data_IF_395113461802
#
_entry.id   IF_395113461802
#
_cell.length_a   1.000
_cell.length_b   1.000
_cell.length_c   1.000
_cell.angle_alpha   90.00
_cell.angle_beta   90.00
_cell.angle_gamma   90.00
#
_symmetry.space_group_name_H-M   'P 1'
#
loop_
_entity.id
_entity.type
_entity.pdbx_description
1 polymer ?
#
# COMPACT_ATOMS: atom_id res chain seq x y z
N UNK A 1 -7.82 -10.44 6.73
CA UNK A 1 -7.48 -10.79 5.66
C UNK A 1 -8.54 -11.25 4.12
N UNK A 2 -8.88 -10.42 2.94
CA UNK A 2 -9.53 -11.05 2.19
C UNK A 2 -9.08 -10.96 1.08
N UNK A 3 -9.55 -11.88 -0.12
CA UNK A 3 -9.35 -11.10 -1.45
C UNK A 3 -8.92 -9.79 -2.05
N UNK A 4 -9.17 -8.70 -1.25
CA UNK A 4 -8.87 -7.03 -1.85
C UNK A 4 -7.53 -7.35 -2.08
N UNK A 5 -7.40 -6.52 -3.13
CA UNK A 5 -6.45 -5.92 -3.62
C UNK A 5 -5.12 -7.66 -4.01
N UNK A 6 -5.81 -8.91 -4.25
CA UNK A 6 -4.73 -9.60 -4.84
C UNK A 6 -3.87 -9.23 -6.00
N UNK A 7 -2.96 -9.00 -6.43
CA UNK A 7 -2.07 -8.70 -7.68
C UNK A 7 -2.39 -7.41 -8.10
N UNK A 8 -2.69 -6.40 -7.04
CA UNK A 8 -2.64 -5.07 -7.15
C UNK A 8 -1.77 -4.18 -7.79
N UNK A 9 -0.09 -4.40 -7.37
CA UNK A 9 0.64 -4.23 -7.91
C UNK A 9 1.15 -4.36 -9.26
N UNK A 10 0.58 -6.07 -9.81
CA UNK A 10 1.00 -6.15 -11.19
C UNK A 10 -0.61 -6.07 -12.06
N UNK A 11 -1.89 -5.65 -11.34
CA UNK A 11 -2.44 -4.03 -12.08
C UNK A 11 -2.26 -2.76 -12.23
N UNK A 12 -1.86 -2.67 -11.09
CA UNK A 12 -1.02 -1.06 -11.29
C UNK A 12 0.11 -0.70 -12.31
N UNK A 13 0.59 -1.82 -13.06
CA UNK A 13 1.92 -2.23 -14.01
C UNK A 13 1.31 -2.17 -15.04
N UNK A 14 0.21 -2.10 -15.27
CA UNK A 14 -0.77 -2.86 -16.88
C UNK A 14 -1.01 -1.89 -17.34
N UNK A 15 -1.56 -1.64 -18.65
CA UNK A 15 -1.88 -0.40 -19.60
C UNK A 15 -3.42 -0.52 -18.74
N UNK A 16 -4.55 0.36 -18.66
CA UNK A 16 -6.01 -0.12 -18.18
C UNK A 16 -6.54 -0.21 -19.59
N UNK A 17 -7.27 -0.75 -20.02
CA UNK A 17 -8.08 -0.98 -20.94
C UNK A 17 -9.80 -1.13 -20.88
N UNK A 18 -10.52 -1.38 -21.97
CA UNK A 18 -11.78 -1.38 -21.57
C UNK A 18 -12.71 -2.50 -20.83
N UNK A 19 -11.44 -3.81 -20.93
CA UNK A 19 -11.69 -5.43 -20.25
C UNK A 19 -11.25 -5.47 -19.14
N UNK A 20 -9.99 -4.37 -18.59
CA UNK A 20 -9.63 -4.40 -17.21
C UNK A 20 -10.67 -4.48 -16.27
N UNK A 21 -11.53 -3.10 -16.19
CA UNK A 21 -12.70 -2.75 -15.60
C UNK A 21 -13.75 -4.04 -15.65
N UNK A 22 -13.87 -5.24 -16.24
CA UNK A 22 -14.63 -6.41 -15.78
C UNK A 22 -13.77 -7.46 -14.96
N UNK A 23 -12.46 -7.39 -14.82
CA UNK A 23 -11.05 -8.09 -14.35
C UNK A 23 -10.81 -7.60 -13.30
N UNK A 24 -10.30 -6.44 -13.09
CA UNK A 24 -9.58 -5.76 -12.08
C UNK A 24 -10.68 -5.80 -10.57
N UNK A 25 -12.02 -6.00 -10.73
CA UNK A 25 -12.85 -6.04 -9.56
C UNK A 25 -12.10 -6.35 -8.15
N UNK A 26 -10.99 -7.33 -7.89
CA UNK A 26 -10.66 -7.77 -7.43
C UNK A 26 -9.36 -6.65 -6.50
N UNK A 27 -8.97 -6.28 -7.88
CA UNK A 27 -7.83 -4.80 -6.95
C UNK A 27 -8.37 -3.57 -6.71
N UNK A 28 -9.53 -3.71 -6.26
CA UNK A 28 -10.45 -2.37 -5.92
C UNK A 28 -9.60 -2.63 -3.71
N UNK A 29 -9.48 -1.98 -4.07
CA UNK A 29 -8.91 -1.32 -2.00
C UNK A 29 -10.04 -0.50 -1.66
N UNK A 30 -10.64 -1.27 -0.45
CA UNK A 30 -11.36 -0.78 0.44
C UNK A 30 -10.94 -0.28 1.94
N UNK A 31 -10.81 0.89 1.60
CA UNK A 31 -9.62 1.20 3.39
C UNK A 31 -11.17 1.68 4.24
N UNK A 32 -10.92 1.84 5.39
CA UNK A 32 -11.63 1.87 6.55
C UNK A 32 -11.20 2.94 7.30
N UNK A 33 -11.11 3.80 7.17
CA UNK A 33 -9.83 5.33 8.02
C UNK A 33 -10.45 5.24 9.31
N UNK A 34 -11.27 4.41 9.87
CA UNK A 34 -11.56 4.41 11.44
C UNK A 34 -10.86 3.45 11.96
N UNK A 35 -10.15 2.35 11.17
CA UNK A 35 -9.25 1.54 11.77
C UNK A 35 -8.24 1.98 11.83
N UNK A 36 -7.24 2.39 10.22
CA UNK A 36 -6.19 3.49 10.64
C UNK A 36 -6.27 4.26 11.29
N UNK A 37 -6.99 5.27 11.72
CA UNK A 37 -7.14 6.32 13.08
C UNK A 37 -7.11 5.43 14.12
N UNK A 38 -7.23 4.25 14.55
CA UNK A 38 -6.69 3.69 15.70
C UNK A 38 -5.56 3.44 15.65
N UNK A 39 -4.98 2.88 14.26
CA UNK A 39 -3.44 2.66 14.34
C UNK A 39 -2.79 3.63 14.46
N UNK A 40 -2.86 4.66 14.09
CA UNK A 40 -2.36 5.81 14.04
C UNK A 40 -2.28 6.75 15.68
N UNK A 41 -3.25 5.91 16.21
CA UNK A 41 -3.18 6.49 17.85
C UNK A 41 -2.29 5.78 18.60
N UNK A 42 -2.52 4.63 18.25
CA UNK A 42 -1.43 3.61 18.86
C UNK A 42 0.30 3.78 18.64
N UNK A 43 0.49 4.13 17.54
CA UNK A 43 1.62 4.51 17.18
C UNK A 43 1.98 6.02 17.88
N UNK A 44 1.14 7.28 18.21
CA UNK A 44 1.72 7.95 19.08
C UNK A 44 2.07 7.86 20.08
N UNK A 45 1.53 6.78 20.52
CA UNK A 45 1.97 6.59 22.52
C UNK A 45 3.28 6.45 22.31
N UNK A 46 4.19 7.32 23.04
CA UNK A 46 5.44 7.18 22.94
C UNK A 46 5.56 5.30 24.03
N UNK A 47 5.22 4.85 24.66
CA UNK A 47 5.49 3.46 25.83
C UNK A 47 5.16 2.39 24.42
N UNK A 48 4.63 2.38 23.35
CA UNK A 48 4.02 2.10 22.40
C UNK A 48 4.91 1.30 21.49
N UNK A 49 5.83 2.78 20.75
CA UNK A 49 7.12 2.87 20.18
C UNK A 49 8.32 2.41 20.07
N UNK A 50 8.52 2.65 21.82
CA UNK A 50 9.73 1.78 22.26
C UNK A 50 9.97 0.44 22.28
N UNK A 51 8.12 -0.12 22.39
CA UNK A 51 8.17 -1.83 22.17
C UNK A 51 8.40 -2.51 20.63
N UNK A 52 8.52 -1.78 20.05
CA UNK A 52 8.37 -1.62 18.01
C UNK A 52 9.70 -2.02 17.68
N UNK A 53 10.35 -3.01 17.49
CA UNK A 53 11.90 -2.55 17.16
C UNK A 53 12.31 -2.43 15.49
N UNK A 54 10.76 -3.14 14.55
CA UNK A 54 10.98 -2.57 13.08
C UNK A 54 8.89 -3.05 13.03
N UNK A 55 9.31 -1.92 11.70
CA UNK A 55 7.64 -2.12 11.74
C UNK A 55 7.66 -1.97 10.00
N UNK A 56 6.28 -2.88 8.92
CA UNK A 56 6.07 -2.19 8.35
C UNK A 56 4.25 -2.36 7.68
N UNK A 57 3.81 -1.53 7.09
CA UNK A 57 2.37 -1.66 6.39
C UNK A 57 2.55 -2.78 5.40
N UNK A 58 1.15 -3.26 5.37
CA UNK A 58 0.39 -4.40 4.24
C UNK A 58 -0.08 -3.12 2.88
N UNK A 59 0.88 -3.19 1.94
CA UNK A 59 0.96 -2.48 0.47
C UNK A 59 0.97 -3.46 -0.26
N UNK A 60 1.52 -3.72 -1.22
CA UNK A 60 2.06 -4.37 -2.49
C UNK A 60 2.40 -5.74 -2.27
N UNK A 61 2.23 -6.72 -2.84
CA UNK A 61 2.94 -8.26 -2.51
C UNK A 61 1.90 -8.63 -1.05
N UNK A 62 1.57 -8.09 -0.06
CA UNK A 62 0.57 -8.79 0.93
C UNK A 62 1.13 -8.92 2.09
N UNK A 63 1.25 -9.87 2.91
CA UNK A 63 2.13 -11.17 3.74
C UNK A 63 3.17 -11.40 3.57
N UNK A 64 4.04 -11.54 2.33
CA UNK A 64 4.86 -11.86 1.65
C UNK A 64 5.64 -10.99 2.15
N UNK A 65 5.31 -10.06 1.18
CA UNK A 65 6.25 -8.49 1.24
C UNK A 65 6.44 -7.86 3.04
N UNK A 66 5.18 -7.56 3.52
CA UNK A 66 5.02 -6.37 4.55
C UNK A 66 5.94 -7.28 5.55
N UNK A 67 5.40 -8.76 5.97
CA UNK A 67 6.50 -9.46 7.11
C UNK A 67 7.37 -9.95 6.37
N UNK A 68 7.65 -10.69 5.34
CA UNK A 68 9.14 -11.20 4.89
C UNK A 68 10.40 -10.00 4.81
N UNK A 69 10.01 -8.81 4.67
CA UNK A 69 11.26 -7.89 4.60
C UNK A 69 11.40 -7.26 5.56
N UNK A 70 10.52 -7.81 7.09
CA UNK A 70 10.76 -7.31 8.40
C UNK A 70 12.17 -7.56 9.09
N UNK A 71 12.74 -9.06 8.65
CA UNK A 71 13.77 -9.67 9.30
C UNK A 71 14.15 -10.55 8.69
N UNK A 72 16.01 -11.12 8.90
CA UNK A 72 16.02 -11.70 7.25
C UNK A 72 16.08 -13.23 7.48
N UNK A 73 15.49 -13.83 7.98
CA UNK A 73 14.62 -15.38 9.01
C UNK A 73 13.49 -14.99 9.31
N UNK A 74 12.71 -15.33 8.93
CA UNK A 74 11.19 -15.30 9.48
C UNK A 74 10.12 -16.70 8.96
N UNK A 75 9.40 -17.19 9.94
CA UNK A 75 8.69 -18.08 9.32
C UNK A 75 7.25 -17.33 10.28
N UNK A 76 6.22 -17.67 8.88
CA UNK A 76 5.18 -16.98 9.39
C UNK A 76 3.27 -18.86 8.65
N UNK A 77 3.59 -18.23 10.10
CA UNK A 77 1.64 -19.09 10.34
C UNK A 77 0.51 -18.54 9.31
N UNK A 78 0.41 -19.19 8.32
CA UNK A 78 -0.71 -18.23 7.51
C UNK A 78 -2.11 -18.54 8.03
N UNK A 79 -1.88 -19.69 8.87
CA UNK A 79 -4.00 -20.46 9.72
C UNK A 79 -3.64 -19.38 10.71
N UNK A 80 -2.79 -18.82 11.23
CA UNK A 80 -3.22 -17.64 12.15
C UNK A 80 -3.80 -15.85 11.90
N UNK A 81 -3.45 -16.13 10.59
CA UNK A 81 -3.73 -14.37 10.04
C UNK A 81 -5.24 -14.72 10.11
N UNK A 82 -5.71 -13.33 10.64
CA UNK A 82 -6.91 -13.40 10.84
C UNK A 82 -7.88 -12.86 9.36
N UNK A 83 -9.18 -13.72 8.94
CA UNK A 83 -9.56 -14.01 7.93
C UNK A 83 -11.28 -12.90 7.83
N UNK A 84 -11.37 -12.55 6.59
CA UNK A 84 -12.70 -11.68 6.30
C UNK A 84 -13.45 -12.72 5.92
N UNK A 85 -13.55 -13.57 5.70
CA UNK A 85 -14.43 -14.97 4.72
C UNK A 85 -13.81 -15.98 4.68
N UNK A 86 -14.29 -17.50 5.22
CA UNK A 86 -13.85 -18.64 4.71
C UNK A 86 -13.42 -18.91 3.12
N UNK A 87 -12.52 -20.00 2.76
CA UNK A 87 -11.88 -20.24 1.35
C UNK A 87 -11.36 -19.72 0.71
N UNK A 88 -10.48 -18.71 1.44
CA UNK A 88 -9.28 -18.02 1.10
C UNK A 88 -8.24 -19.50 0.90
N UNK A 89 -7.73 -19.58 -0.24
CA UNK A 89 -6.17 -20.32 -0.27
C UNK A 89 -4.91 -19.90 0.48
N UNK A 90 -4.12 -20.83 0.56
CA UNK A 90 -2.44 -20.46 1.15
C UNK A 90 -2.12 -19.18 0.55
N UNK A 91 -2.15 -19.13 -0.93
CA UNK A 91 -1.70 -18.02 -1.73
C UNK A 91 -2.14 -17.15 -1.74
N UNK A 92 -3.54 -16.98 -1.58
CA UNK A 92 -4.68 -15.47 -1.52
C UNK A 92 -4.29 -14.79 -0.20
N UNK A 93 -4.06 -15.93 0.66
CA UNK A 93 -3.87 -15.15 2.20
C UNK A 93 -2.00 -14.64 1.96
N UNK A 94 -0.82 -15.12 1.64
CA UNK A 94 0.08 -14.97 1.64
C UNK A 94 0.34 -13.51 0.35
N UNK A 95 -0.54 -13.13 -0.71
CA UNK A 95 -0.27 -11.84 -1.45
C UNK A 95 -1.40 -11.07 -0.80
N UNK A 96 -2.11 -11.18 -0.37
CA UNK A 96 -3.99 -10.23 0.41
C UNK A 96 -3.02 -9.08 0.37
N UNK A 97 -3.60 -8.03 -0.42
CA UNK A 97 -3.11 -6.67 0.07
C UNK A 97 -4.12 -5.82 0.43
N UNK A 98 -4.96 -6.63 1.64
CA UNK A 98 -5.93 -5.89 2.13
C UNK A 98 -5.80 -4.79 3.09
N UNK A 99 -6.71 -4.18 2.86
CA UNK A 99 -6.25 -2.97 4.40
C UNK A 99 -7.32 -2.72 5.23
N UNK A 100 -6.71 -2.33 6.43
CA UNK A 100 -5.63 -1.57 7.11
C UNK A 100 -4.89 -3.01 7.90
N UNK A 101 -4.07 -2.86 8.01
CA UNK A 101 -2.89 -3.54 8.59
C UNK A 101 -1.39 -3.02 8.99
N UNK A 102 -0.71 -3.54 10.01
CA UNK A 102 0.46 -3.09 10.22
C UNK A 102 1.36 -4.27 10.67
N UNK A 103 2.58 -4.52 10.53
CA UNK A 103 3.13 -5.80 11.06
C UNK A 103 4.04 -4.98 11.85
N UNK A 104 4.42 -5.48 12.92
CA UNK A 104 5.23 -5.06 13.84
C UNK A 104 6.37 -6.32 14.50
N UNK A 105 7.38 -5.91 14.31
CA UNK A 105 8.59 -7.12 15.32
C UNK A 105 8.42 -6.78 16.48
N UNK A 106 7.99 -7.22 17.67
CA UNK A 106 7.70 -7.09 19.11
C UNK A 106 8.97 -8.29 19.85
N UNK A 107 10.05 -7.57 20.68
CA UNK A 107 10.35 -8.30 22.06
C UNK A 107 9.62 -9.37 22.06
N UNK A 108 10.08 -11.31 22.81
CA UNK A 108 9.59 -12.21 23.14
C UNK A 108 8.55 -11.48 25.06
N UNK A 109 9.60 -11.04 25.64
CA UNK A 109 8.99 -10.29 26.83
C UNK A 109 7.94 -9.03 26.59
N UNK A 110 8.20 -8.13 25.46
CA UNK A 110 7.29 -7.37 25.39
C UNK A 110 5.69 -7.42 24.62
N UNK A 111 5.72 -8.96 24.34
CA UNK A 111 4.63 -8.99 23.73
C UNK A 111 3.22 -8.76 24.26
N UNK A 112 3.08 -9.35 25.54
CA UNK A 112 1.99 -9.36 26.55
C UNK A 112 1.66 -7.72 26.38
N UNK A 113 2.18 -6.58 27.06
CA UNK A 113 2.51 -5.56 26.94
C UNK A 113 1.49 -4.63 25.40
N UNK A 114 2.11 -5.24 24.62
CA UNK A 114 1.90 -4.70 23.27
C UNK A 114 0.68 -4.66 23.31
N UNK A 115 0.35 -6.21 23.06
CA UNK A 115 -1.42 -6.60 22.91
C UNK A 115 -2.16 -5.55 24.18
N UNK A 116 -1.45 -5.80 25.20
CA UNK A 116 -2.51 -4.67 25.58
C UNK A 116 -3.02 -3.43 25.51
N UNK A 117 -1.85 -2.85 24.73
CA UNK A 117 -2.35 -1.61 24.19
C UNK A 117 -3.18 -1.48 22.76
N UNK A 118 -2.62 -2.72 22.04
CA UNK A 118 -3.66 -2.92 21.04
C UNK A 118 -4.65 -3.15 21.12
N UNK A 119 -5.52 -3.56 22.13
CA UNK A 119 -6.98 -3.98 22.95
C UNK A 119 -7.32 -2.66 23.90
N UNK A 120 -6.43 -1.30 23.86
CA UNK A 120 -6.73 -0.37 24.78
C UNK A 120 -7.50 1.01 23.64
N UNK A 121 -6.47 0.51 22.14
CA UNK A 121 -7.39 1.02 20.96
C UNK A 121 -8.10 0.65 20.05
N UNK A 122 -8.85 -0.83 20.67
CA UNK A 122 -9.82 -1.78 20.01
C UNK A 122 -9.21 -2.04 18.74
N UNK A 123 -8.11 -2.70 18.55
CA UNK A 123 -7.48 -2.91 17.51
C UNK A 123 -7.55 -4.48 17.31
N UNK A 124 -7.41 -5.31 16.69
CA UNK A 124 -7.34 -6.86 16.41
C UNK A 124 -5.48 -6.94 16.47
N UNK A 125 -5.04 -7.73 17.51
CA UNK A 125 -3.36 -7.78 17.46
C UNK A 125 -3.17 -8.94 17.39
N UNK A 126 -2.47 -9.92 16.32
CA UNK A 126 -2.88 -11.45 16.05
C UNK A 126 -0.92 -11.92 15.76
N UNK A 127 -0.20 -12.77 16.61
CA UNK A 127 1.09 -12.98 16.62
C UNK A 127 0.74 -14.55 15.62
N UNK A 128 1.67 -13.79 13.91
CA UNK A 128 1.35 -14.43 13.08
C UNK A 128 2.71 -15.17 12.46
N UNK A 129 4.09 -14.65 13.06
CA UNK A 129 4.77 -15.46 12.69
C UNK A 129 6.04 -15.12 13.97
N UNK A 130 7.54 -16.08 13.88
CA UNK A 130 8.63 -15.85 14.38
C UNK A 130 9.32 -15.12 13.73
N UNK A 131 10.63 -14.58 14.38
CA UNK A 131 11.91 -14.47 13.79
C UNK A 131 12.74 -15.41 13.84
N UNK A 132 13.43 -15.81 13.26
CA UNK A 132 14.53 -17.04 12.93
C UNK A 132 15.47 -16.26 12.31
N UNK A 133 16.96 -17.31 13.12
CA UNK A 133 18.15 -17.35 12.27
C UNK A 133 18.53 -18.11 11.26
N UNK A 134 17.39 -18.80 10.70
CA UNK A 134 17.87 -19.26 9.43
C UNK A 134 18.10 -18.98 8.07
N UNK A 135 18.24 -17.19 8.05
CA UNK A 135 18.41 -16.80 7.00
C UNK A 135 17.03 -17.28 5.82
N UNK A 136 15.55 -17.66 5.81
CA UNK A 136 15.10 -18.08 5.42
C UNK A 136 13.53 -17.20 5.40
N UNK A 137 12.54 -16.80 4.17
CA UNK A 137 11.21 -16.84 4.19
C UNK A 137 10.27 -18.16 4.31
N UNK A 138 9.75 -18.70 5.32
CA UNK A 138 8.96 -19.99 5.19
C UNK A 138 7.84 -19.68 5.82
N UNK A 139 6.49 -19.86 5.23
CA UNK A 139 5.01 -19.49 5.21
C UNK A 139 4.67 -21.23 4.98
N UNK A 140 4.12 -21.67 6.19
CA UNK A 140 3.31 -22.61 6.44
C UNK A 140 1.50 -22.32 6.53
N UNK A 141 0.67 -22.99 6.01
CA UNK A 141 -0.53 -23.45 5.85
C UNK A 141 -0.93 -24.78 5.87
N UNK A 142 -1.95 -24.90 6.83
CA UNK A 142 -2.67 -26.24 7.56
C UNK A 142 -1.37 -27.00 7.48
N UNK A 143 -0.59 -27.18 8.26
CA UNK A 143 0.69 -27.46 8.44
C UNK A 143 1.45 -28.10 7.49
N UNK A 144 1.27 -27.70 6.35
CA UNK A 144 2.26 -27.24 5.00
C UNK A 144 3.34 -26.77 4.59
N UNK A 145 4.36 -26.32 4.49
CA UNK A 145 5.30 -25.52 4.00
C UNK A 145 4.79 -25.00 2.66
N UNK A 146 4.38 -23.90 2.15
CA UNK A 146 3.59 -23.50 1.01
C UNK A 146 4.85 -22.71 0.31
N UNK A 147 5.58 -21.78 0.89
CA UNK A 147 7.17 -21.44 1.04
C UNK A 147 7.83 -21.56 1.87
N UNK A 148 9.29 -21.72 1.02
CA UNK A 148 10.40 -22.06 1.58
C UNK A 148 11.52 -21.35 0.65
N UNK A 149 12.29 -20.13 1.03
CA UNK A 149 12.84 -19.39 0.10
C UNK A 149 13.92 -18.53 0.58
N UNK A 150 15.43 -18.62 0.47
CA UNK A 150 16.49 -17.84 1.21
C UNK A 150 15.99 -16.63 0.91
N UNK A 151 16.83 -15.86 1.81
CA UNK A 151 16.71 -13.89 2.08
C UNK A 151 17.74 -14.00 0.85
N UNK A 152 18.74 -14.77 0.55
CA UNK A 152 19.77 -14.48 -0.25
C UNK A 152 19.17 -14.57 -1.82
N UNK A 153 18.30 -15.47 -2.06
CA UNK A 153 17.88 -15.05 -3.54
C UNK A 153 16.91 -14.01 -3.25
N UNK A 154 15.87 -13.60 -2.38
CA UNK A 154 15.10 -12.34 -2.55
C UNK A 154 16.11 -11.17 -2.45
N UNK A 155 17.02 -11.12 -1.96
CA UNK A 155 18.12 -9.70 -2.18
C UNK A 155 18.46 -9.63 -3.51
N UNK A 156 18.31 -10.66 -4.25
CA UNK A 156 19.30 -10.69 -5.92
C UNK A 156 19.16 -9.58 -6.80
N UNK A 157 17.89 -9.00 -6.52
CA UNK A 157 17.35 -7.58 -7.20
C UNK A 157 16.43 -7.80 -8.37
N UNK A 158 16.49 -9.40 -8.83
CA UNK A 158 15.91 -9.39 -10.03
C UNK A 158 17.04 -9.65 -11.15
N UNK A 159 16.42 -9.48 -12.27
CA UNK A 159 17.27 -9.52 -13.39
C UNK A 159 17.23 -8.06 -13.91
N UNK A 160 18.89 -7.54 -14.25
CA UNK A 160 18.56 -6.38 -14.59
C UNK A 160 17.95 -6.17 -16.05
N UNK A 161 17.66 -5.23 -16.88
CA UNK A 161 16.70 -4.43 -18.06
C UNK A 161 17.28 -3.35 -18.25
N UNK A 162 17.88 -3.11 -19.28
CA UNK A 162 18.35 -2.55 -20.19
C UNK A 162 17.22 -2.12 -21.62
N UNK A 163 16.86 -0.89 -21.44
CA UNK A 163 15.82 -0.48 -22.94
C UNK A 163 16.83 0.92 -23.75
N UNK A 164 16.69 1.22 -24.44
CA UNK A 164 17.34 1.94 -25.41
C UNK A 164 15.75 2.63 -25.84
N UNK A 165 15.81 3.95 -25.12
CA UNK A 165 14.75 4.94 -25.49
C UNK A 165 15.41 6.11 -27.07
N UNK A 166 14.52 6.11 -27.55
CA UNK A 166 14.58 7.11 -28.48
C UNK A 166 13.74 8.21 -28.93
N UNK A 167 14.18 9.16 -27.24
CA UNK A 167 14.04 10.51 -27.55
C UNK A 167 13.69 11.20 -28.85
N UNK A 168 12.04 11.97 -29.22
CA UNK A 168 11.81 12.65 -30.26
C UNK A 168 11.47 14.06 -29.95
N UNK A 169 11.86 14.99 -30.67
CA UNK A 169 11.40 16.30 -30.65
C UNK A 169 9.95 16.51 -30.28
N UNK A 170 9.11 17.12 -29.22
CA UNK A 170 7.88 16.91 -29.20
C UNK A 170 7.85 17.94 -30.94
N UNK A 171 6.76 17.79 -31.33
CA UNK A 171 5.79 18.80 -32.32
C UNK A 171 5.98 20.07 -32.04
N UNK A 172 6.27 21.22 -32.87
CA UNK A 172 6.58 22.32 -32.39
C UNK A 172 5.35 23.21 -32.00
N UNK A 173 4.27 22.56 -31.33
CA UNK A 173 2.94 23.00 -30.71
C UNK A 173 3.90 23.69 -29.09
N UNK A 174 4.39 24.70 -28.98
CA UNK A 174 4.25 25.83 -28.12
C UNK A 174 3.71 26.39 -27.34
N UNK A 175 3.23 25.61 -26.45
CA UNK A 175 2.51 26.67 -25.68
C UNK A 175 2.57 28.00 -25.52
N UNK A 176 3.81 28.39 -25.80
CA UNK A 176 3.79 29.84 -25.68
C UNK A 176 3.61 30.74 -27.38
N UNK A 177 3.52 29.72 -28.04
CA UNK A 177 2.67 30.38 -29.31
C UNK A 177 1.45 30.41 -29.23
N UNK A 178 0.51 30.07 -28.41
CA UNK A 178 -0.69 30.24 -28.82
C UNK A 178 -0.98 32.04 -28.90
N UNK A 179 -1.58 32.33 -30.26
CA UNK A 179 -1.90 33.72 -30.77
C UNK A 179 -1.72 34.72 -29.75
N UNK A 180 -0.89 35.75 -29.84
CA UNK A 180 -1.05 37.03 -28.84
C UNK A 180 -2.22 37.76 -28.75
N UNK A 181 -2.05 37.58 -27.59
CA UNK A 181 -3.36 38.40 -27.15
C UNK A 181 -3.07 40.18 -27.80
N UNK A 182 -4.45 40.34 -28.44
CA UNK A 182 -4.51 41.57 -28.67
C UNK A 182 -5.94 42.46 -27.96
N UNK A 183 -5.24 44.13 -28.04
CA UNK A 183 -6.70 44.73 -26.95
C UNK A 183 -8.15 44.03 -28.01
N UNK A 184 -8.20 43.73 -29.30
CA UNK A 184 -9.50 43.92 -29.96
C UNK A 184 -10.09 42.07 -29.34
N UNK A 185 -9.18 41.33 -28.76
CA UNK A 185 -9.75 39.71 -28.39
C UNK A 185 -9.46 39.59 -26.85
N UNK A 186 -8.87 40.60 -25.98
CA UNK A 186 -8.25 40.12 -24.82
C UNK A 186 -9.14 40.08 -23.79
N UNK A 187 -10.88 40.53 -24.16
CA UNK A 187 -11.74 39.99 -23.23
C UNK A 187 -12.16 38.57 -23.41
N UNK A 188 -12.23 38.43 -25.08
CA UNK A 188 -12.64 36.60 -24.68
C UNK A 188 -11.65 35.88 -24.46
N UNK A 189 -9.99 36.30 -24.57
CA UNK A 189 -9.37 35.22 -24.17
C UNK A 189 -9.22 35.40 -22.39
N UNK A 190 -9.41 35.75 -22.01
CA UNK A 190 -9.28 35.99 -20.61
C UNK A 190 -10.13 35.54 -20.37
N UNK A 191 -11.20 35.32 -20.51
CA UNK A 191 -12.64 34.29 -20.37
C UNK A 191 -11.74 32.99 -20.61
N UNK A 192 -12.22 32.74 -21.63
CA UNK A 192 -11.75 31.37 -22.38
C UNK A 192 -10.84 30.79 -20.84
N UNK A 193 -9.07 31.89 -20.97
CA UNK A 193 -8.31 31.35 -19.97
C UNK A 193 -8.54 31.33 -18.47
N UNK A 194 -9.90 31.83 -17.55
CA UNK A 194 -9.99 31.31 -16.40
C UNK A 194 -11.23 30.54 -16.46
N UNK A 195 -11.84 30.06 -17.10
CA UNK A 195 -12.96 29.26 -17.71
C UNK A 195 -12.19 27.33 -17.83
N UNK A 196 -10.79 27.41 -17.95
CA UNK A 196 -10.16 26.68 -17.78
C UNK A 196 -10.41 25.68 -17.02
N UNK A 197 -10.35 23.87 -16.63
CA UNK A 197 -10.30 23.40 -15.81
C UNK A 197 -9.05 23.43 -14.58
N UNK A 198 -8.19 23.62 -15.35
CA UNK A 198 -6.68 24.14 -15.14
C UNK A 198 -6.74 25.09 -13.70
N UNK A 199 -7.31 25.97 -14.54
CA UNK A 199 -7.26 27.73 -13.91
C UNK A 199 -8.57 28.15 -13.15
N UNK A 200 -10.08 27.24 -13.49
CA UNK A 200 -10.68 27.57 -12.94
C UNK A 200 -10.66 27.15 -11.23
N UNK A 201 -11.68 27.77 -10.59
CA UNK A 201 -11.51 28.04 -9.14
C UNK A 201 -11.68 26.28 -8.48
N UNK A 202 -10.72 25.78 -7.97
CA UNK A 202 -11.07 24.39 -6.88
C UNK A 202 -11.41 24.05 -5.61
N UNK A 203 -12.12 25.82 -5.14
CA UNK A 203 -12.74 25.34 -4.07
C UNK A 203 -13.62 24.33 -3.79
N UNK A 204 -14.47 23.71 -4.90
CA UNK A 204 -15.18 22.65 -4.58
C UNK A 204 -14.66 21.53 -4.38
N UNK A 205 -13.60 21.47 -4.68
CA UNK A 205 -12.87 20.52 -4.24
C UNK A 205 -12.31 20.48 -2.99
N UNK A 206 -11.98 21.72 -2.76
CA UNK A 206 -11.08 22.24 -1.53
C UNK A 206 -12.28 21.99 -0.31
N UNK A 207 -13.43 22.43 -0.43
CA UNK A 207 -14.59 22.22 0.52
C UNK A 207 -14.97 20.60 1.08
N UNK A 208 -14.53 19.82 -0.02
CA UNK A 208 -14.85 18.49 0.26
C UNK A 208 -14.29 17.98 1.54
N UNK A 209 -12.62 18.42 1.43
CA UNK A 209 -12.11 18.08 2.84
C UNK A 209 -11.94 18.84 4.18
N UNK A 210 -12.04 18.54 5.54
CA UNK A 210 -11.53 19.17 6.67
C UNK A 210 -10.00 19.82 6.23
N UNK A 211 -9.84 21.10 6.84
CA UNK A 211 -8.42 21.44 6.32
C UNK A 211 -8.40 22.50 8.44
N UNK A 212 -9.01 22.18 9.12
CA UNK A 212 -9.15 22.55 10.59
C UNK A 212 -8.76 21.51 11.56
N UNK A 213 -8.81 20.25 11.53
CA UNK A 213 -8.23 19.31 12.01
C UNK A 213 -7.11 18.86 12.18
N UNK A 214 -6.25 19.17 13.26
CA UNK A 214 -4.55 19.18 13.54
C UNK A 214 -3.90 20.01 13.74
N UNK A 215 -4.51 21.68 13.51
CA UNK A 215 -3.47 22.80 13.29
C UNK A 215 -3.62 23.04 15.23
#
# INVERSE_FOLDING_TARGET
>A
TGRDGCGGATGSSKEHTLESLATCGAEVQKGNALTERKIQRLFRRAEVTTLIKRCNDFGAGGVSVAIGELTDGVTINLDLVPKKYDGLDGTELAISESQERMACVIAPADVDAFMKYCDEENLECTIVADVTDTNRLIMTWRGETIVDISRDFLNTNGASQQQEAVVTAPAEKSYFRRGSASADNFKDQWLNAVSTLNTASQQGLAERFDSTVGA
#
